data_IF_357175418621
#
_entry.id   IF_357175418621
#
_cell.length_a   1.000
_cell.length_b   1.000
_cell.length_c   1.000
_cell.angle_alpha   90.00
_cell.angle_beta   90.00
_cell.angle_gamma   90.00
#
_symmetry.space_group_name_H-M   'P 1'
#
loop_
_entity.id
_entity.type
_entity.pdbx_description
1 polymer ?
#
# COMPACT_ATOMS: atom_id res chain seq x y z
N UNK A 1 5.63 6.81 28.56
CA UNK A 1 4.97 5.99 27.27
C UNK A 1 5.09 6.59 26.48
N UNK A 2 4.02 7.42 25.65
CA UNK A 2 4.04 8.19 24.31
C UNK A 2 4.99 9.21 24.39
N UNK A 3 5.22 10.28 25.56
CA UNK A 3 6.09 11.62 25.45
C UNK A 3 7.69 10.89 24.97
N UNK A 4 7.97 10.00 25.52
CA UNK A 4 9.13 9.46 25.82
C UNK A 4 9.43 8.95 24.14
N UNK A 5 8.65 8.39 23.28
CA UNK A 5 8.76 7.78 21.77
C UNK A 5 9.04 9.32 20.94
N UNK A 6 8.17 9.90 21.81
CA UNK A 6 7.99 11.53 20.68
C UNK A 6 9.49 11.83 20.98
N UNK A 7 10.43 12.17 22.13
CA UNK A 7 11.34 12.58 22.49
C UNK A 7 12.31 11.98 21.74
N UNK A 8 12.31 10.32 21.74
CA UNK A 8 13.25 9.62 21.02
C UNK A 8 13.39 9.73 19.38
N UNK A 9 12.08 10.34 18.93
CA UNK A 9 11.88 10.50 17.82
C UNK A 9 12.68 11.77 17.18
N UNK A 10 12.33 12.82 17.98
CA UNK A 10 13.46 13.93 17.82
C UNK A 10 14.89 13.63 18.34
N UNK A 11 15.33 12.60 18.86
CA UNK A 11 16.87 12.94 18.96
C UNK A 11 16.82 11.60 17.99
N UNK A 12 16.61 11.43 17.18
CA UNK A 12 16.35 10.87 15.62
C UNK A 12 17.07 11.59 14.83
N UNK A 13 16.20 12.17 14.85
CA UNK A 13 16.06 13.43 13.63
C UNK A 13 14.79 13.90 13.00
N UNK A 14 13.87 12.98 13.65
CA UNK A 14 12.82 13.28 13.45
C UNK A 14 11.70 12.15 12.84
N UNK A 15 10.61 12.30 12.13
CA UNK A 15 9.88 11.23 11.40
C UNK A 15 10.74 10.47 10.76
N UNK A 16 10.95 11.52 9.46
CA UNK A 16 11.50 10.62 8.26
C UNK A 16 12.82 10.29 8.75
N UNK A 17 13.89 10.38 9.11
CA UNK A 17 14.81 9.97 9.43
C UNK A 17 14.67 8.52 10.48
N UNK A 18 13.90 8.59 11.54
CA UNK A 18 13.73 7.72 12.06
C UNK A 18 12.88 6.20 11.33
N UNK A 19 12.22 6.45 10.03
CA UNK A 19 12.02 5.57 9.06
C UNK A 19 12.93 5.15 8.34
N UNK A 20 13.88 6.25 7.99
CA UNK A 20 15.07 5.53 7.31
C UNK A 20 16.20 5.08 8.11
N UNK A 21 15.72 5.20 9.35
CA UNK A 21 16.51 4.40 10.07
C UNK A 21 16.47 2.85 10.50
N UNK A 22 14.59 2.53 10.47
CA UNK A 22 13.51 1.96 10.36
C UNK A 22 13.80 1.35 12.17
N UNK A 23 13.81 2.54 13.05
CA UNK A 23 12.68 2.95 14.17
C UNK A 23 11.94 1.93 14.18
N UNK A 24 10.84 2.41 13.95
CA UNK A 24 9.30 1.87 13.89
C UNK A 24 9.23 0.43 13.10
N UNK A 25 9.94 0.22 12.08
CA UNK A 25 10.01 -0.94 11.75
C UNK A 25 10.34 -2.49 12.92
N UNK A 26 11.59 -1.87 13.57
CA UNK A 26 11.68 -2.69 14.64
C UNK A 26 10.91 -2.70 15.95
N UNK A 27 10.38 -1.31 16.31
CA UNK A 27 9.31 -1.20 17.67
C UNK A 27 8.42 -2.20 17.17
N UNK A 28 7.56 -2.27 15.97
CA UNK A 28 6.37 -3.05 15.48
C UNK A 28 6.83 -4.45 15.57
N UNK A 29 8.33 -4.51 14.45
CA UNK A 29 8.18 -6.09 14.76
C UNK A 29 8.93 -6.80 16.51
N UNK A 30 9.35 -6.09 17.23
CA UNK A 30 10.15 -6.75 18.71
C UNK A 30 8.57 -6.40 19.40
N UNK A 31 7.28 -5.66 18.70
CA UNK A 31 6.31 -5.56 20.02
C UNK A 31 5.16 -6.84 19.18
N UNK A 32 5.44 -6.96 17.79
CA UNK A 32 4.35 -8.57 17.23
C UNK A 32 5.33 -9.61 17.37
N UNK A 33 6.44 -9.70 17.94
CA UNK A 33 7.77 -11.12 18.46
C UNK A 33 7.56 -11.27 19.32
N UNK A 34 6.97 -10.75 20.81
CA UNK A 34 7.16 -10.31 22.15
C UNK A 34 5.74 -10.94 22.44
N UNK A 35 4.55 -10.23 21.35
CA UNK A 35 2.93 -10.42 21.58
C UNK A 35 2.93 -11.83 21.18
N UNK A 36 3.40 -12.64 19.62
CA UNK A 36 3.34 -13.97 19.23
C UNK A 36 4.14 -15.02 20.15
N UNK A 37 5.56 -14.52 21.22
CA UNK A 37 5.97 -16.00 22.07
C UNK A 37 5.26 -15.47 23.30
N UNK A 38 4.11 -14.26 23.73
CA UNK A 38 3.38 -14.41 24.78
C UNK A 38 1.89 -15.70 24.68
N UNK A 39 1.78 -15.84 23.45
CA UNK A 39 0.78 -16.82 23.21
C UNK A 39 1.07 -17.75 23.20
N UNK A 40 2.78 -18.13 22.10
CA UNK A 40 2.74 -19.32 22.22
C UNK A 40 3.36 -20.07 23.56
N UNK A 41 4.20 -19.15 24.88
CA UNK A 41 4.34 -20.11 26.03
C UNK A 41 3.19 -20.29 26.73
N UNK A 42 1.70 -19.28 26.26
CA UNK A 42 0.63 -19.53 27.11
C UNK A 42 0.73 -18.25 28.51
N UNK A 43 1.60 -17.15 28.06
CA UNK A 43 1.02 -16.30 29.16
C UNK A 43 0.72 -15.32 28.91
N UNK A 44 -0.23 -15.29 27.74
CA UNK A 44 -1.24 -15.04 26.91
C UNK A 44 -2.36 -15.66 26.07
N UNK A 45 -3.33 -15.54 27.13
CA UNK A 45 -4.70 -16.51 26.30
C UNK A 45 -5.48 -15.98 25.48
N UNK A 46 -5.68 -16.75 24.12
CA UNK A 46 -6.17 -16.72 23.42
C UNK A 46 -7.54 -17.64 23.72
N UNK A 47 -8.12 -17.41 23.54
CA UNK A 47 -9.56 -18.44 23.77
C UNK A 47 -9.98 -19.04 22.11
N UNK A 48 -10.10 -19.95 22.02
CA UNK A 48 -10.19 -21.33 20.88
C UNK A 48 -9.20 -21.27 20.29
N UNK A 49 -7.82 -20.44 20.73
CA UNK A 49 -6.71 -20.67 20.06
C UNK A 49 -5.80 -21.39 20.88
N UNK A 50 -5.12 -21.09 22.11
CA UNK A 50 -4.15 -21.83 22.65
C UNK A 50 -4.56 -22.14 24.13
N UNK A 51 -5.91 -21.63 24.69
CA UNK A 51 -6.57 -22.36 25.78
C UNK A 51 -8.23 -22.76 25.21
N UNK A 52 -9.17 -23.07 25.67
CA UNK A 52 -10.37 -23.41 26.03
C UNK A 52 -10.61 -23.90 24.54
N UNK A 53 -10.01 -24.82 23.29
CA UNK A 53 -9.90 -25.12 22.12
C UNK A 53 -11.15 -26.32 22.41
N UNK A 54 -12.04 -26.18 21.59
CA UNK A 54 -13.09 -27.39 21.16
C UNK A 54 -12.66 -27.88 19.84
N UNK A 55 -11.85 -29.59 20.57
CA UNK A 55 -11.04 -30.47 19.40
C UNK A 55 -12.47 -30.98 18.59
N UNK A 56 -13.92 -30.79 19.19
CA UNK A 56 -14.73 -31.77 18.03
C UNK A 56 -15.24 -30.61 17.13
N UNK A 57 -15.15 -29.10 17.27
CA UNK A 57 -16.14 -28.18 16.52
C UNK A 57 -15.03 -28.18 14.83
N UNK A 58 -16.36 -28.84 14.17
CA UNK A 58 -15.83 -28.76 12.67
C UNK A 58 -16.67 -27.79 11.91
N UNK A 59 -15.62 -26.48 12.32
CA UNK A 59 -16.22 -25.33 11.27
C UNK A 59 -16.30 -25.46 9.53
N UNK A 60 -17.54 -25.68 9.23
CA UNK A 60 -18.04 -25.48 8.01
C UNK A 60 -18.61 -24.38 7.75
N UNK A 61 -17.50 -23.03 7.58
CA UNK A 61 -17.83 -21.48 7.30
C UNK A 61 -17.14 -21.66 5.90
N UNK A 62 -18.49 -21.21 5.14
CA UNK A 62 -18.17 -20.52 3.62
C UNK A 62 -17.55 -19.27 3.17
N UNK A 63 -16.42 -19.74 2.66
CA UNK A 63 -15.50 -18.34 2.40
C UNK A 63 -15.83 -17.93 1.18
N UNK A 64 -15.91 -16.68 1.31
CA UNK A 64 -15.52 -15.86 -0.21
C UNK A 64 -14.75 -15.97 -1.18
N UNK A 65 -15.01 -16.48 -2.22
CA UNK A 65 -14.35 -16.88 -3.34
C UNK A 65 -14.13 -15.95 -4.30
N UNK A 66 -13.51 -15.08 -4.84
CA UNK A 66 -13.42 -14.16 -5.75
C UNK A 66 -13.43 -14.99 -6.99
N UNK A 67 -14.49 -14.78 -8.08
CA UNK A 67 -14.22 -15.78 -9.39
C UNK A 67 -13.65 -15.07 -10.42
N UNK A 68 -12.32 -15.82 -10.61
CA UNK A 68 -11.34 -15.37 -11.80
C UNK A 68 -12.00 -14.98 -13.07
N UNK A 69 -13.49 -14.61 -13.33
CA UNK A 69 -14.09 -14.26 -14.64
C UNK A 69 -13.95 -12.69 -14.27
N UNK A 70 -13.50 -11.92 -13.07
CA UNK A 70 -13.56 -10.71 -12.77
C UNK A 70 -12.61 -10.06 -13.72
N UNK A 71 -11.19 -11.15 -13.14
CA UNK A 71 -9.81 -10.16 -13.92
C UNK A 71 -10.29 -10.83 -15.61
N UNK A 72 -10.93 -11.22 -16.25
CA UNK A 72 -11.14 -11.55 -17.48
C UNK A 72 -12.27 -9.93 -17.69
N UNK A 73 -13.00 -10.03 -16.96
CA UNK A 73 -14.21 -8.61 -17.58
C UNK A 73 -13.69 -7.54 -17.08
N UNK A 74 -12.49 -7.16 -16.23
CA UNK A 74 -11.56 -5.94 -16.14
C UNK A 74 -10.42 -5.95 -17.32
N UNK A 75 -9.85 -6.90 -17.63
CA UNK A 75 -9.14 -6.86 -19.09
C UNK A 75 -9.90 -6.80 -19.93
N UNK A 76 -10.84 -6.97 -20.69
CA UNK A 76 -12.14 -6.64 -21.82
C UNK A 76 -12.54 -4.87 -21.50
N UNK A 77 -12.95 -4.29 -20.59
CA UNK A 77 -12.90 -3.39 -19.89
C UNK A 77 -12.22 -2.87 -20.45
N UNK A 78 -10.81 -2.84 -20.18
CA UNK A 78 -9.72 -2.29 -20.31
C UNK A 78 -8.57 -2.05 -21.75
N UNK A 79 -9.17 -2.77 -22.64
CA UNK A 79 -8.78 -2.99 -24.21
C UNK A 79 -10.12 -2.18 -25.15
N UNK A 80 -11.18 -2.12 -24.42
CA UNK A 80 -12.33 -1.50 -24.91
C UNK A 80 -12.18 0.00 -24.94
N UNK A 81 -11.73 0.92 -23.56
CA UNK A 81 -11.20 1.75 -23.11
C UNK A 81 -10.32 2.60 -23.71
N UNK A 82 -9.31 1.60 -23.72
CA UNK A 82 -8.38 2.04 -24.49
C UNK A 82 -7.98 2.39 -25.56
N UNK A 83 -9.06 1.52 -26.66
CA UNK A 83 -9.21 1.56 -28.55
C UNK A 83 -10.54 3.00 -28.27
N UNK A 84 -11.04 3.00 -27.82
CA UNK A 84 -12.11 4.36 -27.80
C UNK A 84 -11.89 5.42 -27.56
N UNK A 85 -10.85 5.63 -26.45
CA UNK A 85 -10.04 6.84 -25.91
C UNK A 85 -9.43 7.55 -27.04
N UNK A 86 -9.58 9.11 -26.56
CA UNK A 86 -8.48 10.16 -27.67
C UNK A 86 -7.29 9.73 -27.44
N UNK A 87 -6.43 9.40 -28.51
CA UNK A 87 -4.76 8.57 -27.97
C UNK A 87 -4.13 10.31 -27.90
N UNK A 88 -4.68 11.39 -28.51
CA UNK A 88 -3.87 12.57 -28.78
C UNK A 88 -4.26 13.42 -27.01
N UNK A 89 -5.33 13.09 -26.88
CA UNK A 89 -5.69 13.83 -25.45
C UNK A 89 -5.00 13.29 -24.09
N UNK A 90 -4.84 11.33 -24.42
CA UNK A 90 -4.39 10.73 -23.17
C UNK A 90 -2.65 11.16 -23.40
N UNK A 91 -2.44 11.06 -24.28
CA UNK A 91 -0.78 11.56 -24.53
C UNK A 91 -0.21 12.92 -23.60
N UNK A 92 -1.21 14.16 -24.37
CA UNK A 92 -0.88 15.45 -24.04
C UNK A 92 -1.17 15.14 -22.07
N UNK A 93 -2.09 15.04 -21.94
CA UNK A 93 -2.62 14.90 -20.28
C UNK A 93 -1.38 14.24 -19.48
N UNK A 94 -1.00 12.72 -20.23
CA UNK A 94 0.05 12.45 -19.39
C UNK A 94 1.38 13.25 -19.31
N UNK A 95 1.93 13.69 -20.39
CA UNK A 95 2.94 14.74 -20.79
C UNK A 95 2.86 15.91 -19.56
N UNK A 96 1.76 16.39 -19.83
CA UNK A 96 1.02 17.68 -18.89
C UNK A 96 1.57 17.01 -17.26
N UNK A 97 1.56 16.30 -17.16
CA UNK A 97 1.57 15.18 -15.79
C UNK A 97 3.03 15.06 -14.88
N UNK A 98 3.44 14.85 -16.57
CA UNK A 98 5.09 14.61 -16.03
C UNK A 98 5.55 15.86 -15.81
N UNK A 99 5.68 16.93 -16.82
CA UNK A 99 6.14 18.18 -16.66
C UNK A 99 5.63 18.92 -14.93
N UNK A 100 4.51 18.67 -14.86
CA UNK A 100 4.31 19.04 -13.29
C UNK A 100 5.23 18.47 -12.91
N UNK A 101 5.13 17.00 -12.70
CA UNK A 101 5.99 16.14 -11.45
C UNK A 101 7.38 16.80 -11.25
N UNK A 102 8.14 17.40 -12.45
CA UNK A 102 9.21 17.82 -12.86
C UNK A 102 9.49 19.08 -11.48
N UNK A 103 8.53 19.73 -11.83
CA UNK A 103 8.18 20.86 -11.10
C UNK A 103 7.69 20.81 -9.75
N UNK A 104 7.37 22.15 -9.33
CA UNK A 104 6.55 22.68 -8.12
C UNK A 104 4.92 22.73 -8.36
N UNK A 105 5.01 22.14 -9.41
CA UNK A 105 2.98 22.03 -9.80
C UNK A 105 2.03 21.31 -8.54
N UNK A 106 1.14 21.88 -8.34
CA UNK A 106 -0.15 21.03 -7.80
C UNK A 106 -0.42 19.94 -8.92
N UNK A 107 -0.43 18.07 -8.60
CA UNK A 107 -0.71 17.73 -9.74
C UNK A 107 -2.03 17.44 -9.34
N UNK A 108 -3.23 17.32 -8.11
CA UNK A 108 -4.00 16.86 -8.52
C UNK A 108 -4.93 17.45 -9.71
N UNK A 109 -4.72 18.89 -10.04
CA UNK A 109 -5.48 19.54 -11.28
C UNK A 109 -5.06 18.52 -12.62
N UNK A 110 -3.96 18.04 -12.81
CA UNK A 110 -3.99 17.40 -13.53
C UNK A 110 -3.82 16.15 -13.61
N UNK A 111 -3.74 15.01 -12.43
CA UNK A 111 -4.57 13.63 -12.69
C UNK A 111 -5.80 14.05 -12.79
N UNK A 112 -6.72 14.78 -12.32
CA UNK A 112 -7.87 14.90 -12.73
C UNK A 112 -8.42 15.50 -14.14
N UNK A 113 -7.44 15.61 -15.13
CA UNK A 113 -7.29 15.68 -16.32
C UNK A 113 -6.90 14.81 -17.04
N UNK A 114 -5.92 13.72 -16.31
CA UNK A 114 -5.77 12.46 -17.11
C UNK A 114 -6.92 11.53 -16.89
N UNK A 115 -7.25 12.17 -15.82
CA UNK A 115 -8.65 10.61 -15.14
C UNK A 115 -9.59 11.44 -16.71
N UNK A 116 -10.06 12.32 -16.65
CA UNK A 116 -11.12 13.06 -17.64
C UNK A 116 -10.99 12.40 -18.74
N UNK A 117 -9.47 12.19 -19.64
CA UNK A 117 -8.92 11.82 -20.65
C UNK A 117 -8.97 10.35 -20.57
N UNK A 118 -9.88 9.80 -19.82
CA UNK A 118 -9.90 8.45 -19.71
C UNK A 118 -7.99 7.75 -19.96
N UNK A 119 -7.34 8.23 -18.90
CA UNK A 119 -5.70 7.81 -18.53
C UNK A 119 -6.26 6.47 -17.53
N UNK A 120 -5.42 5.59 -18.04
CA UNK A 120 -5.80 4.56 -16.64
C UNK A 120 -4.94 4.66 -15.50
N UNK A 121 -5.10 4.15 -14.38
CA UNK A 121 -3.96 4.14 -13.02
C UNK A 121 -2.86 4.07 -13.40
N UNK A 122 -2.44 2.31 -13.89
CA UNK A 122 -1.42 2.25 -14.38
C UNK A 122 -0.69 3.14 -15.14
N UNK A 123 -1.51 4.29 -15.91
CA UNK A 123 -0.19 5.04 -17.27
C UNK A 123 -0.19 5.96 -16.14
N UNK A 124 -0.61 6.70 -15.58
CA UNK A 124 -1.06 7.72 -14.15
C UNK A 124 0.28 7.56 -13.64
N UNK A 125 0.12 6.19 -13.09
CA UNK A 125 1.41 5.63 -12.10
C UNK A 125 2.80 5.56 -13.05
N UNK A 126 2.73 4.94 -14.16
CA UNK A 126 3.71 5.18 -15.17
C UNK A 126 4.33 6.26 -15.06
N UNK A 127 3.60 7.22 -15.41
CA UNK A 127 4.20 8.60 -16.10
C UNK A 127 4.68 9.54 -14.65
N UNK A 128 4.27 9.23 -13.21
CA UNK A 128 4.63 9.50 -12.38
C UNK A 128 5.89 8.74 -11.87
N UNK A 129 6.18 7.35 -11.92
CA UNK A 129 7.62 6.80 -12.02
C UNK A 129 8.37 7.05 -12.97
N UNK A 130 8.56 7.46 -14.11
CA UNK A 130 9.48 7.90 -14.87
C UNK A 130 10.14 8.88 -14.24
N UNK A 131 9.50 10.03 -13.19
CA UNK A 131 9.74 11.36 -12.63
C UNK A 131 10.77 11.01 -11.41
N UNK A 132 9.46 10.49 -10.59
CA UNK A 132 10.25 10.28 -9.19
C UNK A 132 10.61 8.79 -8.85
N UNK A 133 11.00 7.87 -9.93
CA UNK A 133 11.24 6.38 -9.19
C UNK A 133 10.64 5.87 -8.83
N UNK A 134 10.56 4.42 -7.77
CA UNK A 134 9.96 3.59 -7.11
C UNK A 134 10.37 3.93 -5.63
N UNK A 135 9.85 3.69 -4.84
CA UNK A 135 10.58 3.59 -3.48
C UNK A 135 11.23 1.78 -3.04
N UNK A 136 12.26 1.81 -3.04
CA UNK A 136 12.78 0.31 -2.48
C UNK A 136 13.08 0.46 -1.29
N UNK A 137 12.02 -0.37 -0.28
CA UNK A 137 12.47 -0.66 0.75
C UNK A 137 14.07 -1.57 1.08
N UNK A 138 14.68 -1.04 2.15
CA UNK A 138 16.49 -1.17 2.27
C UNK A 138 15.57 -2.39 3.77
N UNK A 139 15.89 -3.78 3.23
CA UNK A 139 15.50 -4.20 4.25
C UNK A 139 16.61 -4.38 5.44
N UNK A 140 16.10 -4.33 6.54
CA UNK A 140 16.64 -3.78 7.83
C UNK A 140 16.98 -5.48 8.34
N UNK A 141 16.43 -6.51 8.28
CA UNK A 141 16.50 -8.17 8.70
C UNK A 141 16.59 -8.93 7.49
#
# INVERSE_FOLDING_TARGET
EAEEYFRRIEELGGVLSAIDQGFFQREIADAAYRYQREIESGRRVVVGVNRYRNEEETLSIELLKIDPAVERKQRERLAELRASRAASEVEASLEALKEGARGDANLMPLILACARAYCTEGEIIGALREVFGEYREKPLF
#
